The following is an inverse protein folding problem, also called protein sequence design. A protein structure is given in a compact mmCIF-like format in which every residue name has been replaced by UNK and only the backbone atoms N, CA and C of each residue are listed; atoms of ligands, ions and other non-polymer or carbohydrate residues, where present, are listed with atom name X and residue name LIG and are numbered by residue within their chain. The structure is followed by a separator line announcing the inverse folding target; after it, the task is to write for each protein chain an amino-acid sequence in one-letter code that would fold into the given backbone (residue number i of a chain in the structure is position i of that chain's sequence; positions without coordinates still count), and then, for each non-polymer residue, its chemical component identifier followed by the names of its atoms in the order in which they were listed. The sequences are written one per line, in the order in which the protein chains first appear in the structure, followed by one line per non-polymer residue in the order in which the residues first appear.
data_IF_317870224817
#
_entry.id   IF_317870224817
#
_cell.length_a   1.000
_cell.length_b   1.000
_cell.length_c   1.000
_cell.angle_alpha   90.00
_cell.angle_beta   90.00
_cell.angle_gamma   90.00
#
_symmetry.space_group_name_H-M   'P 1'
#
loop_
_entity.id
_entity.type
_entity.pdbx_description
1 polymer ?
#
# COMPACT_ATOMS: atom_id res chain seq x y z
N UNK A 1 4.73 0.97 -3.24
CA UNK A 1 4.17 0.45 -4.69
C UNK A 1 4.42 -0.93 -3.96
N UNK A 2 4.50 -2.21 -5.10
CA UNK A 2 4.75 -3.58 -4.75
C UNK A 2 6.07 -3.90 -4.67
N UNK A 3 6.79 -4.64 -4.10
CA UNK A 3 7.97 -5.05 -3.79
C UNK A 3 8.94 -5.46 -5.44
N UNK A 4 8.69 -5.75 -6.18
CA UNK A 4 8.73 -5.98 -7.60
C UNK A 4 9.00 -4.16 -7.90
N UNK A 5 8.49 -3.45 -7.99
CA UNK A 5 8.74 -2.08 -8.46
C UNK A 5 9.42 -1.46 -7.60
N UNK A 6 9.80 -1.60 -6.57
CA UNK A 6 10.95 -1.16 -5.45
C UNK A 6 12.15 -1.87 -5.87
N UNK A 7 11.85 -3.12 -6.66
CA UNK A 7 13.49 -3.88 -6.51
C UNK A 7 14.16 -3.28 -8.02
N UNK A 8 13.35 -2.79 -8.98
CA UNK A 8 13.74 -2.69 -10.10
C UNK A 8 14.23 -0.92 -9.88
N UNK A 9 13.31 -0.21 -9.25
CA UNK A 9 13.68 1.40 -8.79
C UNK A 9 15.17 1.23 -7.94
N UNK A 10 15.53 -0.12 -6.99
CA UNK A 10 16.58 0.02 -5.92
C UNK A 10 17.63 -0.13 -7.34
N UNK A 11 17.67 -0.83 -8.17
CA UNK A 11 18.70 -0.97 -9.21
C UNK A 11 19.24 0.43 -10.29
N UNK A 12 17.60 0.88 -10.42
CA UNK A 12 17.91 1.94 -11.00
C UNK A 12 18.49 3.33 -10.59
N UNK A 13 18.24 3.21 -8.98
CA UNK A 13 19.02 4.36 -8.66
C UNK A 13 20.63 3.82 -8.16
N UNK A 14 20.66 2.49 -8.36
CA UNK A 14 22.14 2.24 -8.53
C UNK A 14 22.66 2.87 -10.13
N UNK A 15 22.10 2.69 -10.81
CA UNK A 15 22.60 3.16 -12.22
C UNK A 15 22.60 4.91 -12.23
N UNK A 16 21.58 5.29 -11.35
CA UNK A 16 21.90 6.88 -11.47
C UNK A 16 22.93 7.21 -10.67
N UNK A 17 23.59 6.34 -9.63
CA UNK A 17 24.32 6.52 -9.03
C UNK A 17 26.18 6.51 -9.46
N UNK A 18 26.01 6.15 -10.72
CA UNK A 18 26.79 6.25 -12.02
C UNK A 18 27.26 8.01 -12.20
N UNK A 19 26.35 8.93 -11.38
CA UNK A 19 26.83 10.88 -12.03
C UNK A 19 27.29 10.57 -11.23
N UNK A 20 27.80 10.48 -9.85
CA UNK A 20 28.23 10.40 -8.66
C UNK A 20 29.83 10.87 -9.11
N UNK A 21 30.82 11.83 -9.59
CA UNK A 21 32.36 10.90 -9.66
C UNK A 21 32.60 10.10 -8.78
N UNK A 22 33.02 10.26 -7.41
CA UNK A 22 33.09 9.53 -6.25
C UNK A 22 32.66 7.89 -6.45
N UNK A 23 31.79 7.52 -6.94
CA UNK A 23 31.43 5.96 -7.14
C UNK A 23 31.84 5.70 -8.70
N UNK A 24 32.47 6.14 -9.33
CA UNK A 24 32.59 6.26 -11.12
C UNK A 24 33.68 6.09 -11.03
N UNK A 25 34.49 6.72 -10.16
CA UNK A 25 35.80 6.66 -9.63
C UNK A 25 36.43 5.27 -9.24
N UNK A 26 35.28 4.65 -8.04
CA UNK A 26 35.89 3.51 -7.16
C UNK A 26 35.14 2.45 -7.69
N UNK A 27 35.36 1.30 -8.34
CA UNK A 27 35.04 -0.10 -8.69
C UNK A 27 34.07 -0.57 -7.61
N UNK A 28 34.59 -0.57 -6.32
CA UNK A 28 34.47 -0.90 -4.95
C UNK A 28 33.49 0.08 -4.66
N UNK A 29 33.17 1.33 -4.00
CA UNK A 29 32.39 2.15 -4.02
C UNK A 29 31.08 1.79 -4.76
N UNK A 30 31.28 1.60 -6.20
CA UNK A 30 30.10 1.26 -7.04
C UNK A 30 29.46 0.24 -6.59
N UNK A 31 30.21 -0.79 -6.44
CA UNK A 31 29.35 -2.34 -6.20
C UNK A 31 28.91 -1.91 -4.95
N UNK A 32 29.46 -1.73 -3.66
CA UNK A 32 28.82 -1.26 -2.10
C UNK A 32 27.44 -0.57 -2.69
N UNK A 33 27.77 0.80 -3.42
CA UNK A 33 26.23 1.71 -3.63
C UNK A 33 25.31 1.26 -3.79
N UNK A 34 25.35 0.00 -5.29
CA UNK A 34 24.57 -0.55 -5.56
C UNK A 34 23.52 -1.50 -5.10
N UNK A 35 24.53 -2.26 -3.90
CA UNK A 35 23.84 -3.57 -2.79
C UNK A 35 23.17 -2.74 -1.91
N UNK A 36 23.43 -1.26 -1.91
CA UNK A 36 22.91 -0.14 -0.71
C UNK A 36 21.70 0.11 -1.48
N UNK A 37 21.36 0.65 -2.71
CA UNK A 37 20.78 0.85 -2.82
C UNK A 37 19.07 -0.22 -3.19
N UNK A 38 19.41 -1.15 -3.59
CA UNK A 38 18.72 -2.58 -3.89
C UNK A 38 18.18 -2.87 -2.32
N UNK A 39 19.27 -2.86 -1.47
CA UNK A 39 19.06 -3.17 0.22
C UNK A 39 17.86 -2.26 0.69
N UNK A 40 18.28 -0.92 0.49
CA UNK A 40 17.67 -0.09 0.50
C UNK A 40 16.44 0.32 0.36
N UNK A 41 15.91 0.06 -0.99
CA UNK A 41 14.66 -0.13 -1.50
C UNK A 41 14.01 -1.17 -1.16
N UNK A 42 14.22 -2.32 -0.28
CA UNK A 42 13.53 -3.35 0.08
C UNK A 42 13.55 -3.07 1.51
N UNK A 43 14.16 -2.61 2.22
CA UNK A 43 14.30 -2.87 4.13
C UNK A 43 12.76 -1.99 4.76
N UNK A 44 12.21 -1.04 4.31
CA UNK A 44 10.69 -0.82 4.41
C UNK A 44 9.54 -2.12 4.46
N UNK A 45 9.59 -2.45 3.35
CA UNK A 45 8.90 -3.81 3.02
C UNK A 45 9.07 -4.99 4.11
N UNK A 46 10.22 -5.14 4.50
CA UNK A 46 10.60 -6.46 5.52
C UNK A 46 9.65 -7.12 6.18
N UNK A 47 8.67 -5.42 6.88
CA UNK A 47 7.73 -6.20 7.68
C UNK A 47 6.87 -7.08 7.03
N UNK A 48 6.67 -7.98 5.39
CA UNK A 48 6.02 -8.71 4.75
C UNK A 48 5.85 -9.86 5.74
N UNK A 49 7.40 -10.23 5.77
CA UNK A 49 7.29 -11.19 7.01
C UNK A 49 6.47 -11.56 7.72
N UNK A 50 5.97 -10.68 8.54
CA UNK A 50 4.97 -10.71 9.26
C UNK A 50 3.40 -11.17 8.73
N UNK A 51 3.27 -11.47 7.63
CA UNK A 51 2.44 -12.30 6.72
C UNK A 51 2.45 -14.12 7.06
N UNK A 52 3.56 -14.52 7.51
CA UNK A 52 3.81 -15.80 7.63
C UNK A 52 3.57 -16.60 9.73
N UNK A 53 3.50 -14.97 10.45
CA UNK A 53 2.98 -15.35 11.74
C UNK A 53 1.02 -15.02 11.48
N UNK A 54 0.61 -13.93 10.57
CA UNK A 54 -0.65 -13.81 11.33
C UNK A 54 -1.50 -12.78 10.13
N UNK A 55 -2.57 -12.93 9.20
CA UNK A 55 -2.89 -11.99 7.85
C UNK A 55 -2.82 -10.32 8.80
N UNK A 56 -3.60 -10.86 10.11
CA UNK A 56 -4.38 -9.69 10.99
C UNK A 56 -3.09 -8.62 11.57
N UNK A 57 -2.12 -9.24 11.91
CA UNK A 57 -0.50 -9.05 12.11
C UNK A 57 -0.20 -8.11 10.91
N UNK A 58 -0.19 -8.64 9.70
CA UNK A 58 0.52 -7.93 8.77
C UNK A 58 -0.39 -6.98 8.64
N UNK A 59 -1.73 -6.69 8.21
CA UNK A 59 -2.85 -5.94 7.82
C UNK A 59 -2.28 -4.59 8.58
N UNK A 60 -2.50 -4.38 9.98
CA UNK A 60 -2.50 -4.04 10.95
C UNK A 60 -0.71 -3.42 11.24
N UNK A 61 0.00 -3.85 10.61
CA UNK A 61 1.52 -3.00 10.94
C UNK A 61 2.38 -2.89 9.66
N UNK A 62 1.98 -3.49 8.74
CA UNK A 62 2.43 -3.12 7.23
C UNK A 62 2.51 -1.96 6.92
N UNK A 63 3.72 -1.40 6.55
CA UNK A 63 3.85 -0.04 5.98
C UNK A 63 3.37 1.09 7.36
N UNK A 64 3.35 0.34 8.45
CA UNK A 64 3.37 1.06 9.53
C UNK A 64 4.78 1.66 10.55
N UNK A 65 5.47 1.01 11.26
CA UNK A 65 6.18 1.45 12.35
C UNK A 65 7.52 1.52 10.95
N UNK A 66 7.83 0.31 10.09
CA UNK A 66 9.05 0.60 9.26
C UNK A 66 9.11 1.13 8.28
N UNK A 67 8.04 2.39 8.11
CA UNK A 67 8.09 3.14 7.33
C UNK A 67 7.87 4.43 7.88
N UNK A 68 8.11 4.91 9.35
CA UNK A 68 8.17 5.78 9.96
C UNK A 68 9.48 6.28 9.83
N UNK A 69 9.49 7.86 10.33
CA UNK A 69 10.36 8.37 10.33
C UNK A 69 11.80 7.98 11.03
N UNK A 70 11.48 7.51 11.95
CA UNK A 70 13.24 7.06 13.02
C UNK A 70 13.44 5.38 12.16
N UNK A 71 12.58 4.97 11.18
CA UNK A 71 12.99 3.99 10.17
C UNK A 71 13.28 4.14 8.95
N UNK A 72 12.77 5.55 8.48
CA UNK A 72 13.57 5.68 7.53
C UNK A 72 15.34 6.36 7.51
N UNK A 73 15.75 6.71 8.62
CA UNK A 73 16.82 7.23 9.21
C UNK A 73 17.81 6.45 9.58
N UNK A 74 17.21 4.60 10.65
CA UNK A 74 17.54 3.72 10.76
C UNK A 74 18.06 3.17 9.80
N UNK A 75 17.17 2.63 9.09
CA UNK A 75 17.68 1.32 7.59
C UNK A 75 18.87 1.52 7.24
N UNK A 76 19.33 3.22 6.57
CA UNK A 76 20.25 3.48 5.96
C UNK A 76 21.76 3.30 6.69
N UNK A 77 21.55 3.43 7.63
CA UNK A 77 22.99 3.06 8.83
C UNK A 77 22.93 1.67 9.14
N UNK A 78 22.01 1.37 9.39
CA UNK A 78 22.63 -0.57 9.28
C UNK A 78 23.09 -0.66 7.94
N UNK A 79 22.45 -0.68 6.83
CA UNK A 79 22.66 -1.50 5.71
C UNK A 79 23.99 -0.80 5.08
N UNK A 80 24.28 0.49 5.22
CA UNK A 80 25.39 1.06 5.14
C UNK A 80 26.96 0.53 5.68
N UNK A 81 26.27 0.73 7.53
CA UNK A 81 27.58 -0.33 8.24
C UNK A 81 27.64 -1.23 7.92
N UNK A 82 26.50 -2.23 7.63
CA UNK A 82 27.03 -3.47 7.50
C UNK A 82 27.71 -4.23 6.19
N UNK A 83 27.05 -3.37 5.28
CA UNK A 83 28.00 -3.20 4.11
C UNK A 83 29.32 -2.86 3.75
N UNK A 84 29.89 -1.80 4.89
CA UNK A 84 30.99 -1.26 5.17
C UNK A 84 31.78 -2.15 6.04
N UNK A 85 31.40 -2.58 6.82
CA UNK A 85 31.98 -3.85 7.51
C UNK A 85 32.67 -5.36 6.69
N UNK A 86 32.10 -5.15 5.64
CA UNK A 86 32.63 -6.26 4.59
C UNK A 86 33.35 -5.66 3.52
N UNK A 87 33.18 -4.01 2.85
CA UNK A 87 33.80 -3.37 1.97
C UNK A 87 34.11 -2.50 2.08
N UNK A 88 35.46 -2.50 3.41
CA UNK A 88 35.83 -0.97 4.18
C UNK A 88 36.39 -0.27 3.27
N UNK A 89 37.02 -0.13 1.70
CA UNK A 89 37.40 0.04 1.06
C UNK A 89 36.33 1.33 0.51
N UNK A 90 35.17 0.83 0.84
CA UNK A 90 33.87 1.78 -0.07
C UNK A 90 34.29 3.40 0.86
N UNK A 91 33.46 4.40 -0.22
CA UNK A 91 33.83 5.28 0.57
C UNK A 91 31.96 5.58 1.26
N UNK A 92 32.25 5.36 2.76
CA UNK A 92 30.69 5.37 3.78
C UNK A 92 29.78 5.83 3.29
N UNK A 93 30.50 7.48 3.20
CA UNK A 93 29.85 8.75 2.77
C UNK A 93 28.15 8.38 1.96
N UNK A 94 29.15 8.26 0.55
CA UNK A 94 28.46 8.28 -0.73
C UNK A 94 27.74 6.79 -0.11
N UNK A 95 28.11 5.94 0.23
CA UNK A 95 27.47 4.79 0.07
C UNK A 95 26.22 5.13 1.08
N UNK A 96 26.58 5.54 2.62
CA UNK A 96 25.09 6.10 3.37
C UNK A 96 23.83 7.09 2.46
N UNK A 97 24.87 8.20 2.10
CA UNK A 97 23.53 8.55 1.19
C UNK A 97 22.78 8.10 0.05
N UNK A 98 23.61 7.46 -0.81
CA UNK A 98 22.30 6.81 -1.71
C UNK A 98 21.92 5.67 -1.20
N UNK A 99 22.27 4.71 -0.08
CA UNK A 99 21.19 3.62 0.78
C UNK A 99 19.76 4.52 1.13
N UNK A 100 20.37 5.86 1.88
CA UNK A 100 19.42 6.88 2.69
C UNK A 100 18.12 7.83 1.23
N UNK A 101 18.88 7.84 0.13
CA UNK A 101 17.53 8.05 -1.12
C UNK A 101 17.07 6.57 -1.74
N UNK A 102 18.25 5.66 -1.19
CA UNK A 102 16.86 4.49 -1.60
C UNK A 102 15.64 4.59 -0.66
N UNK A 103 15.69 4.46 0.46
CA UNK A 103 14.83 3.89 1.71
C UNK A 103 14.17 5.19 1.53
N UNK A 104 14.15 6.36 1.66
CA UNK A 104 13.49 7.77 1.36
C UNK A 104 12.79 7.36 0.17
N UNK A 105 13.00 7.44 -0.36
CA UNK A 105 12.59 7.13 -2.34
C UNK A 105 11.11 5.98 -1.79
N UNK A 106 11.56 5.15 -1.57
CA UNK A 106 10.20 3.61 -1.22
C UNK A 106 9.43 4.20 -0.62
N UNK A 107 9.94 4.65 0.68
CA UNK A 107 8.73 5.16 1.65
C UNK A 107 7.38 6.99 0.94
N UNK A 108 8.43 7.55 0.25
CA UNK A 108 7.87 8.54 -0.52
C UNK A 108 6.86 8.17 -1.28
N UNK A 109 7.40 6.96 -1.92
CA UNK A 109 6.74 6.98 -3.51
C UNK A 109 5.17 5.94 -2.92
N UNK A 110 5.25 5.24 -2.01
CA UNK A 110 4.30 4.37 -1.31
C UNK A 110 2.77 5.40 -0.57
N UNK A 111 3.46 6.93 -0.29
CA UNK A 111 2.60 7.88 -0.12
C UNK A 111 1.56 8.58 -1.26
N UNK A 112 1.91 8.05 -2.66
CA UNK A 112 1.31 8.38 -3.87
C UNK A 112 0.00 7.47 -3.61
N UNK A 113 -0.11 6.14 -3.07
CA UNK A 113 -0.70 4.62 -3.09
C UNK A 113 -1.99 4.99 -2.14
N UNK A 114 -3.10 4.66 -2.51
CA UNK A 114 -4.54 4.46 -2.18
C UNK A 114 -4.48 3.60 -0.84
N UNK A 115 -3.57 2.90 -0.41
CA UNK A 115 -3.40 2.04 1.24
C UNK A 115 -2.97 2.98 2.01
N UNK A 116 -1.56 4.36 1.12
CA UNK A 116 -0.73 4.94 1.68
C UNK A 116 0.08 4.15 3.39
N UNK A 117 0.93 5.36 3.78
CA UNK A 117 2.01 4.69 5.16
C UNK A 117 1.73 5.16 6.02
N UNK A 118 2.24 5.20 7.27
CA UNK A 118 2.52 5.77 8.43
C UNK A 118 3.50 6.56 8.60
N UNK A 119 4.02 7.43 7.34
CA UNK A 119 5.47 8.46 7.39
C UNK A 119 5.62 9.01 8.09
N UNK A 120 4.46 9.65 8.62
CA UNK A 120 4.87 10.97 9.76
C UNK A 120 5.11 10.47 11.32
N UNK A 121 5.03 8.48 11.57
CA UNK A 121 5.84 8.39 13.05
C UNK A 121 6.34 9.07 13.29
N UNK A 122 6.68 9.20 14.70
CA UNK A 122 5.75 9.24 15.82
C UNK A 122 5.19 10.28 15.72
N UNK A 123 5.47 11.78 14.99
CA UNK A 123 4.33 12.73 15.33
C UNK A 123 3.21 12.78 14.53
N UNK A 124 2.56 11.75 13.75
CA UNK A 124 1.32 10.90 13.75
C UNK A 124 1.23 9.71 13.43
N UNK A 125 -0.27 9.20 14.03
CA UNK A 125 -0.15 7.79 13.66
C UNK A 125 -1.16 7.58 12.72
N UNK A 126 -1.94 8.74 12.05
CA UNK A 126 -2.32 8.95 10.33
C UNK A 126 -1.81 8.45 9.12
N UNK A 127 -2.63 7.41 8.61
CA UNK A 127 -2.07 6.72 7.44
C UNK A 127 -2.65 8.12 6.46
N UNK A 128 -1.35 8.18 5.70
CA UNK A 128 -0.55 9.36 4.92
C UNK A 128 -0.80 8.63 3.32
N UNK A 129 -2.06 8.89 2.59
CA UNK A 129 -2.81 7.99 1.80
C UNK A 129 -3.26 9.26 0.26
N UNK A 130 -2.64 8.96 -0.76
CA UNK A 130 -3.17 10.21 -1.99
C UNK A 130 -3.59 9.83 -2.61
N UNK A 131 -3.56 8.36 -2.91
CA UNK A 131 -4.71 7.64 -4.31
C UNK A 131 -4.38 8.24 -5.02
N UNK A 132 -2.71 8.49 -6.09
CA UNK A 132 -2.84 8.70 -7.08
C UNK A 132 -2.10 7.90 -8.23
N UNK A 133 -1.31 6.90 -7.26
CA UNK A 133 -0.70 5.42 -8.21
C UNK A 133 -1.35 4.67 -7.38
N UNK A 134 -1.06 3.35 -8.39
CA UNK A 134 -1.46 1.87 -8.34
C UNK A 134 -0.47 1.35 -7.20
N UNK A 135 -0.86 0.31 -6.49
CA UNK A 135 0.28 -0.39 -6.02
C UNK A 135 1.17 -1.07 -6.96
N UNK A 136 0.68 -1.68 -7.89
CA UNK A 136 1.40 -2.00 -9.02
C UNK A 136 0.83 -1.40 -9.88
N UNK A 137 1.79 -0.21 -10.82
CA UNK A 137 1.39 0.52 -11.85
C UNK A 137 2.57 -0.28 -12.95
N UNK A 138 1.89 -0.61 -14.06
CA UNK A 138 2.68 -1.03 -14.92
C UNK A 138 3.41 0.11 -15.89
N UNK A 139 2.88 0.93 -15.82
CA UNK A 139 4.07 2.39 -16.77
C UNK A 139 5.33 2.38 -15.51
N UNK A 140 5.19 2.30 -14.31
CA UNK A 140 6.18 2.58 -13.29
C UNK A 140 7.15 1.79 -13.83
N UNK A 141 6.84 0.47 -13.72
CA UNK A 141 7.42 -0.78 -13.59
C UNK A 141 8.00 -1.30 -14.99
N UNK A 142 7.30 -0.96 -16.39
CA UNK A 142 7.97 -1.26 -16.84
C UNK A 142 8.87 -0.25 -17.60
N UNK A 143 8.98 1.11 -17.76
CA UNK A 143 10.45 2.27 -17.65
C UNK A 143 11.37 1.84 -16.94
N UNK A 144 11.24 1.39 -15.62
CA UNK A 144 12.53 1.08 -15.33
C UNK A 144 12.95 -0.45 -16.17
N UNK A 145 12.34 -1.55 -16.04
CA UNK A 145 12.67 -2.52 -16.86
C UNK A 145 12.97 -2.33 -18.23
N UNK A 146 12.81 -1.46 -18.91
CA UNK A 146 13.12 -0.95 -20.07
C UNK A 146 14.52 -0.05 -20.19
N UNK A 147 14.69 0.53 -18.95
CA UNK A 147 15.74 1.35 -18.69
C UNK A 147 16.74 0.08 -18.29
N UNK A 148 16.91 -1.08 -17.56
CA UNK A 148 17.42 -1.78 -17.07
C UNK A 148 17.60 -2.70 -18.30
N UNK A 149 17.17 -2.60 -19.45
CA UNK A 149 17.37 -3.43 -20.91
C UNK A 149 18.49 -2.75 -21.45
N UNK A 150 17.92 -1.15 -21.58
CA UNK A 150 19.15 -0.56 -22.23
C UNK A 150 20.28 -0.55 -22.01
N UNK A 151 20.23 0.13 -20.43
CA UNK A 151 21.81 -0.51 -19.95
C UNK A 151 22.46 -1.62 -19.96
N UNK A 152 21.71 -2.36 -19.94
CA UNK A 152 22.68 -3.80 -20.19
C UNK A 152 23.16 -3.48 -21.84
N UNK A 153 22.43 -2.86 -22.27
CA UNK A 153 22.95 -3.02 -23.89
C UNK A 153 23.73 -1.75 -24.46
N UNK A 154 24.78 -1.56 -23.01
CA UNK A 154 25.46 -0.54 -22.93
C UNK A 154 25.40 1.18 -22.77
N UNK A 155 24.08 1.43 -22.67
CA UNK A 155 23.78 2.79 -22.62
C UNK A 155 24.10 3.20 -21.13
N UNK A 156 24.49 4.37 -21.30
CA UNK A 156 25.19 5.27 -19.89
C UNK A 156 23.86 5.63 -18.76
N UNK A 157 24.45 4.86 -17.41
CA UNK A 157 23.03 4.59 -17.02
C UNK A 157 22.82 5.85 -16.25
N UNK A 158 23.35 6.37 -15.77
CA UNK A 158 23.61 7.90 -15.22
C UNK A 158 22.06 8.56 -15.83
N UNK A 159 22.80 8.98 -17.03
CA UNK A 159 21.62 9.95 -18.27
C UNK A 159 20.58 9.16 -18.39
N UNK A 160 20.94 8.23 -18.07
CA UNK A 160 19.11 7.37 -18.97
C UNK A 160 18.36 6.83 -17.23
N UNK A 161 18.80 7.12 -16.23
CA UNK A 161 17.66 6.85 -15.09
C UNK A 161 17.38 8.18 -14.93
N UNK A 162 18.16 8.68 -14.94
CA UNK A 162 17.82 10.82 -14.06
C UNK A 162 17.04 11.18 -15.56
N UNK A 163 17.15 10.67 -16.82
CA UNK A 163 15.74 10.81 -18.29
C UNK A 163 14.22 10.11 -17.82
N UNK A 164 14.47 8.87 -17.17
CA UNK A 164 13.10 7.70 -17.08
C UNK A 164 12.72 8.78 -15.47
N UNK A 165 13.32 9.46 -14.30
CA UNK A 165 12.86 9.72 -13.45
C UNK A 165 12.11 11.06 -13.80
N UNK A 166 12.84 11.75 -14.68
CA UNK A 166 12.45 13.40 -15.50
C UNK A 166 10.98 12.84 -15.80
N UNK A 167 10.43 11.61 -16.60
CA UNK A 167 9.56 11.26 -17.42
C UNK A 167 8.49 10.87 -16.03
N UNK A 168 9.28 10.15 -15.34
CA UNK A 168 8.20 9.81 -13.62
C UNK A 168 7.62 10.84 -13.03
N UNK A 169 8.34 11.93 -12.87
CA UNK A 169 7.70 13.42 -12.64
C UNK A 169 6.52 13.79 -13.31
N UNK A 170 6.90 14.16 -14.81
CA UNK A 170 5.54 14.17 -15.45
C UNK A 170 4.47 13.10 -15.35
N UNK A 171 4.67 12.51 -15.60
CA UNK A 171 3.68 10.91 -15.24
C UNK A 171 3.17 11.52 -13.99
N UNK A 172 3.66 11.43 -12.71
CA UNK A 172 3.29 11.61 -11.49
C UNK A 172 2.03 12.96 -11.84
N UNK A 173 2.13 14.15 -12.09
CA UNK A 173 1.75 15.34 -12.54
C UNK A 173 0.68 14.71 -13.89
N UNK A 174 0.74 14.32 -14.81
CA UNK A 174 -0.75 13.48 -15.24
C UNK A 174 -1.41 12.73 -14.09
N UNK A 175 -1.05 11.85 -13.64
CA UNK A 175 -1.37 11.62 -12.93
C UNK A 175 -2.67 12.34 -11.43
N UNK A 176 -2.31 13.35 -10.78
CA UNK A 176 -2.53 14.26 -10.44
C UNK A 176 -3.62 14.96 -10.78
N UNK A 177 -3.37 15.27 -12.26
CA UNK A 177 -4.47 16.00 -13.08
C UNK A 177 -5.59 15.48 -13.09
N UNK A 178 -5.48 14.22 -13.74
CA UNK A 178 -6.57 12.57 -14.48
C UNK A 178 -7.17 12.90 -12.26
N UNK A 179 -6.63 12.51 -11.39
CA UNK A 179 -7.23 12.34 -10.25
C UNK A 179 -7.91 13.44 -9.73
N UNK A 180 -7.90 14.41 -10.03
CA UNK A 180 -8.71 16.15 -9.65
C UNK A 180 -9.96 16.15 -11.12
N UNK A 181 -9.90 16.04 -12.12
CA UNK A 181 -11.03 15.69 -12.61
C UNK A 181 -11.89 15.23 -11.98
N UNK A 182 -11.55 13.76 -11.80
CA UNK A 182 -12.68 12.50 -11.44
C UNK A 182 -12.68 13.05 -10.37
N UNK A 183 -12.06 13.78 -9.57
CA UNK A 183 -12.98 14.33 -8.09
C UNK A 183 -13.97 15.46 -8.49
N UNK A 184 -13.72 16.17 -9.42
CA UNK A 184 -14.30 17.27 -9.64
C UNK A 184 -15.74 16.58 -10.16
N UNK A 185 -15.85 15.53 -11.31
CA UNK A 185 -17.00 14.73 -11.67
C UNK A 185 -17.91 13.90 -10.57
N UNK A 186 -16.98 13.47 -9.90
CA UNK A 186 -18.02 12.94 -8.75
C UNK A 186 -18.61 13.88 -7.76
N UNK A 187 -17.86 15.47 -7.00
CA UNK A 187 -18.33 16.25 -6.38
C UNK A 187 -19.83 16.97 -7.26
N UNK A 188 -20.16 16.78 -8.53
CA UNK A 188 -21.30 17.17 -9.47
C UNK A 188 -22.23 16.19 -9.50
N UNK A 189 -21.76 15.28 -9.18
CA UNK A 189 -22.75 14.14 -9.37
C UNK A 189 -23.19 13.55 -8.18
N UNK A 190 -22.32 14.15 -6.99
CA UNK A 190 -22.47 13.33 -5.38
C UNK A 190 -22.34 14.71 -4.67
N UNK A 191 -23.43 15.66 -5.00
CA UNK A 191 -22.69 17.06 -4.50
C UNK A 191 -22.71 16.91 -2.68
N UNK A 192 -23.30 16.11 -1.94
CA UNK A 192 -23.34 15.79 -0.55
C UNK A 192 -21.89 14.97 -0.20
N UNK A 193 -20.75 15.10 -0.73
CA UNK A 193 -19.79 13.83 -0.54
C UNK A 193 -18.97 14.88 0.29
N UNK A 194 -19.03 14.45 1.67
CA UNK A 194 -17.88 14.50 2.64
C UNK A 194 -16.70 13.66 2.27
N UNK A 195 -16.37 13.30 1.83
CA UNK A 195 -14.80 12.07 1.43
C UNK A 195 -15.18 11.37 0.30
N UNK A 196 -14.31 11.36 -0.53
CA UNK A 196 -14.09 10.93 -1.87
C UNK A 196 -12.53 9.99 -1.85
N UNK A 197 -12.98 8.93 -1.75
CA UNK A 197 -11.47 7.70 -1.77
C UNK A 197 -11.41 7.48 -3.40
N UNK A 198 -9.95 7.94 -3.88
CA UNK A 198 -10.13 7.04 -5.24
C UNK A 198 -8.84 6.48 -5.39
N UNK A 199 -9.09 5.21 -5.95
CA UNK A 199 -8.15 3.81 -6.52
C UNK A 199 -7.93 3.78 -7.50
N UNK A 200 -6.82 4.37 -8.17
CA UNK A 200 -6.21 4.12 -9.43
C UNK A 200 -6.02 2.68 -9.81
N UNK A 201 -6.46 2.07 -11.40
CA UNK A 201 -6.03 0.83 -11.46
C UNK A 201 -4.86 0.67 -11.98
N UNK A 202 -4.46 -0.95 -12.76
CA UNK A 202 -3.43 -0.79 -13.87
C UNK A 202 -4.03 -0.31 -15.36
N UNK A 203 -4.74 0.57 -15.42
CA UNK A 203 -4.96 1.12 -16.67
C UNK A 203 -5.15 2.46 -16.38
N UNK A 204 -4.65 2.96 -16.42
CA UNK A 204 -4.50 4.45 -16.83
C UNK A 204 -5.52 5.28 -16.34
N UNK A 205 -6.80 5.03 -17.63
CA UNK A 205 -7.76 6.29 -17.13
C UNK A 205 -9.01 5.30 -16.60
N UNK A 206 -8.71 4.15 -15.65
CA UNK A 206 -9.92 3.63 -14.89
C UNK A 206 -9.22 3.96 -13.54
N UNK A 207 -10.53 4.26 -12.30
CA UNK A 207 -10.46 4.62 -11.11
C UNK A 207 -11.63 3.41 -10.24
N UNK A 208 -11.59 3.25 -9.65
CA UNK A 208 -12.49 3.00 -8.30
C UNK A 208 -12.18 3.99 -7.15
N UNK A 209 -13.85 3.89 -7.05
CA UNK A 209 -14.03 5.38 -6.19
C UNK A 209 -15.24 4.79 -5.39
N UNK A 210 -14.76 5.24 -3.69
CA UNK A 210 -15.70 5.32 -2.45
C UNK A 210 -16.08 6.97 -2.37
N UNK A 211 -17.24 6.96 -2.39
CA UNK A 211 -17.24 7.99 -1.29
C UNK A 211 -18.93 7.79 -0.34
N UNK A 212 -18.30 8.91 0.61
CA UNK A 212 -18.85 8.83 2.11
C UNK A 212 -19.83 10.29 1.80
N UNK A 213 -21.15 9.99 1.98
CA UNK A 213 -21.88 11.42 2.13
C UNK A 213 -22.58 11.18 3.89
N UNK A 214 -23.48 12.06 4.04
CA UNK A 214 -24.33 12.07 5.60
C UNK A 214 -24.85 10.43 5.92
N UNK A 215 -25.56 10.51 4.81
CA UNK A 215 -26.96 8.99 4.73
C UNK A 215 -26.01 7.89 3.60
N UNK A 216 -25.03 7.76 2.77
CA UNK A 216 -24.80 6.79 2.24
C UNK A 216 -23.81 6.61 2.20
N UNK A 217 -22.86 5.47 1.59
CA UNK A 217 -22.03 4.92 0.79
C UNK A 217 -22.06 4.73 -0.68
N UNK A 218 -21.49 5.64 -1.53
CA UNK A 218 -21.56 5.29 -2.85
C UNK A 218 -20.45 4.33 -3.35
N UNK A 219 -20.58 3.64 -4.24
CA UNK A 219 -19.25 2.42 -4.40
C UNK A 219 -19.54 3.17 -6.54
N UNK A 220 -18.54 3.83 -6.66
CA UNK A 220 -18.62 4.58 -7.88
C UNK A 220 -16.85 3.77 -9.09
N UNK A 221 -17.42 3.88 -10.61
CA UNK A 221 -16.06 3.95 -11.11
C UNK A 221 -16.00 4.71 -12.06
N UNK A 222 -14.62 5.63 -12.25
CA UNK A 222 -14.34 6.05 -13.43
C UNK A 222 -13.91 5.03 -14.68
N UNK A 223 -14.12 5.84 -15.98
CA UNK A 223 -13.33 4.83 -17.16
C UNK A 223 -13.74 6.28 -18.06
N UNK A 224 -11.77 6.68 -18.60
CA UNK A 224 -12.27 7.72 -19.26
C UNK A 224 -12.28 8.89 -18.91
N UNK A 225 -12.61 9.49 -18.00
CA UNK A 225 -13.27 10.73 -16.85
C UNK A 225 -14.79 10.40 -16.52
N UNK A 226 -15.83 9.40 -17.51
CA UNK A 226 -16.93 8.99 -16.98
C UNK A 226 -17.44 8.39 -15.33
N UNK A 227 -18.21 9.34 -14.60
CA UNK A 227 -18.38 8.23 -13.36
C UNK A 227 -19.37 7.59 -13.49
N UNK A 228 -19.71 6.14 -12.94
CA UNK A 228 -20.11 5.39 -13.24
C UNK A 228 -20.64 4.74 -11.45
N UNK A 229 -21.88 5.14 -11.20
CA UNK A 229 -22.50 4.93 -9.70
C UNK A 229 -22.21 3.20 -10.03
N UNK A 230 -21.95 2.64 -9.12
CA UNK A 230 -22.22 0.92 -9.16
C UNK A 230 -23.22 0.50 -8.13
N UNK A 231 -22.98 0.98 -6.66
CA UNK A 231 -23.89 0.36 -5.64
C UNK A 231 -23.56 1.19 -4.88
N UNK A 232 -25.11 1.56 -4.09
CA UNK A 232 -25.54 2.70 -3.20
C UNK A 232 -25.53 1.54 -1.74
N UNK A 233 -25.28 2.05 -0.79
CA UNK A 233 -25.49 1.45 1.11
C UNK A 233 -25.91 2.48 1.56
N UNK A 234 -26.87 2.27 2.29
CA UNK A 234 -27.55 3.51 3.35
C UNK A 234 -26.18 3.23 4.45
N UNK A 235 -25.53 4.33 5.20
CA UNK A 235 -24.94 4.54 5.97
C UNK A 235 -25.57 4.75 7.30
N UNK A 236 -25.50 3.30 8.11
CA UNK A 236 -25.98 3.13 9.18
C UNK A 236 -25.24 3.48 10.36
N UNK A 237 -24.90 3.72 11.53
CA UNK A 237 -24.69 4.08 12.64
C UNK A 237 -24.88 2.72 13.72
N UNK A 238 -23.05 2.25 13.90
CA UNK A 238 -23.42 1.00 14.52
C UNK A 238 -24.17 0.70 15.55
N UNK A 239 -24.91 -0.14 15.68
CA UNK A 239 -25.77 -0.63 17.22
C UNK A 239 -25.07 -0.30 17.94
N UNK A 240 -25.82 0.05 19.11
CA UNK A 240 -25.17 -0.38 20.71
C UNK A 240 -25.63 -1.89 20.84
N UNK A 241 -24.86 -2.54 21.15
CA UNK A 241 -25.05 -4.36 20.97
C UNK A 241 -23.67 -5.10 21.72
N UNK A 242 -24.03 -5.76 22.93
CA UNK A 242 -22.91 -6.72 23.11
C UNK A 242 -22.01 -6.92 22.41
N UNK A 243 -22.60 -8.02 21.61
CA UNK A 243 -21.95 -8.80 20.69
C UNK A 243 -21.26 -8.15 19.76
N UNK A 244 -21.53 -6.89 19.30
CA UNK A 244 -20.76 -5.80 18.86
C UNK A 244 -19.81 -5.13 19.21
N UNK A 245 -19.75 -5.35 20.96
CA UNK A 245 -18.89 -4.17 21.51
C UNK A 245 -17.66 -5.34 22.17
N UNK A 246 -18.39 -6.96 21.81
CA UNK A 246 -17.21 -8.50 21.89
C UNK A 246 -16.59 -8.37 20.57
N UNK A 247 -17.26 -8.21 19.81
CA UNK A 247 -17.06 -8.41 18.43
C UNK A 247 -15.41 -7.29 18.12
N UNK A 248 -15.95 -6.16 18.06
CA UNK A 248 -14.53 -5.39 17.85
C UNK A 248 -13.07 -5.45 18.81
N UNK A 249 -13.41 -6.40 19.83
CA UNK A 249 -12.41 -6.75 20.54
C UNK A 249 -11.31 -7.88 19.76
N UNK A 250 -11.55 -8.11 18.92
CA UNK A 250 -11.18 -9.56 18.45
C UNK A 250 -9.98 -8.97 17.41
N UNK A 251 -8.92 -9.84 17.09
CA UNK A 251 -7.50 -8.74 16.21
C UNK A 251 -8.04 -8.65 14.96
N UNK A 252 -9.15 -9.61 14.44
CA UNK A 252 -8.94 -9.92 13.07
C UNK A 252 -9.97 -8.54 12.76
N UNK A 253 -11.01 -8.14 13.31
CA UNK A 253 -12.05 -7.20 13.13
C UNK A 253 -11.43 -5.78 13.29
N UNK A 254 -10.33 -5.70 14.59
CA UNK A 254 -9.65 -4.41 15.10
C UNK A 254 -9.11 -4.06 14.06
N UNK A 255 -8.33 -4.77 13.00
CA UNK A 255 -7.56 -4.47 12.40
C UNK A 255 -8.08 -4.01 10.75
N UNK A 256 -9.01 -5.05 10.85
CA UNK A 256 -9.97 -4.55 9.72
C UNK A 256 -10.24 -3.12 10.09
N UNK A 257 -11.00 -2.68 11.27
CA UNK A 257 -11.41 -1.54 11.28
C UNK A 257 -10.55 -0.30 11.11
N UNK A 258 -9.15 -0.11 11.62
CA UNK A 258 -8.00 0.28 11.87
C UNK A 258 -7.93 0.42 10.55
N UNK A 259 -7.95 -0.28 9.33
CA UNK A 259 -7.76 -0.21 7.69
C UNK A 259 -8.98 0.35 7.01
N UNK A 260 -9.77 -0.08 6.94
CA UNK A 260 -11.24 0.58 6.56
C UNK A 260 -12.06 1.56 6.61
N UNK A 261 -11.91 2.60 5.73
CA UNK A 261 -12.81 4.06 6.39
C UNK A 261 -13.99 3.80 5.47
N UNK A 262 -14.39 2.88 5.05
CA UNK A 262 -15.82 2.76 4.24
C UNK A 262 -16.52 1.04 4.44
N UNK A 263 -17.01 0.58 5.23
CA UNK A 263 -17.86 -0.67 5.28
C UNK A 263 -18.92 -0.75 5.63
N UNK A 264 -19.66 -1.66 4.96
CA UNK A 264 -20.90 -2.44 5.98
C UNK A 264 -20.81 -3.67 6.97
N UNK A 265 -21.61 -4.13 7.30
CA UNK A 265 -21.97 -4.46 8.45
C UNK A 265 -22.85 -5.22 8.58
N UNK A 266 -22.74 -6.99 8.78
CA UNK A 266 -24.09 -7.51 9.12
C UNK A 266 -24.06 -8.22 10.65
N UNK A 267 -25.08 -8.31 11.27
CA UNK A 267 -25.02 -9.13 12.35
C UNK A 267 -25.94 -10.23 12.25
N UNK A 268 -25.61 -11.34 11.96
CA UNK A 268 -26.23 -12.44 11.39
C UNK A 268 -26.49 -13.68 12.54
N UNK A 269 -27.83 -13.48 13.76
CA UNK A 269 -28.10 -14.88 14.42
C UNK A 269 -27.94 -16.33 13.63
N UNK A 270 -27.17 -16.85 13.93
CA UNK A 270 -27.40 -18.43 13.93
C UNK A 270 -27.89 -19.31 14.08
N UNK A 271 -27.92 -20.47 14.21
CA UNK A 271 -28.76 -21.64 15.70
C UNK A 271 -27.48 -21.53 16.44
N UNK A 272 -26.16 -21.76 16.59
CA UNK A 272 -25.86 -21.57 17.67
C UNK A 272 -24.29 -20.84 17.96
N UNK A 273 -24.38 -19.55 16.95
CA UNK A 273 -23.65 -18.65 17.18
C UNK A 273 -24.18 -17.68 16.64
N UNK A 274 -23.72 -16.13 16.95
CA UNK A 274 -24.07 -15.29 16.05
C UNK A 274 -22.60 -14.44 15.00
N UNK A 275 -22.71 -14.34 14.34
CA UNK A 275 -21.89 -13.69 12.84
C UNK A 275 -21.86 -12.16 13.02
N UNK A 276 -20.91 -11.50 12.87
CA UNK A 276 -20.47 -10.32 12.95
C UNK A 276 -18.89 -10.32 11.66
N UNK A 277 -19.91 -9.77 10.70
CA UNK A 277 -19.09 -9.64 9.18
C UNK A 277 -19.12 -7.97 8.94
N UNK A 278 -18.12 -7.51 8.69
CA UNK A 278 -17.90 -6.47 8.02
C UNK A 278 -16.92 -6.33 6.70
N UNK A 279 -17.75 -5.41 5.87
CA UNK A 279 -17.18 -5.98 4.39
C UNK A 279 -16.88 -4.50 3.76
N UNK A 280 -15.52 -4.30 3.08
CA UNK A 280 -14.79 -3.28 2.54
C UNK A 280 -15.49 -2.84 1.37
N UNK A 281 -15.90 -1.68 1.12
CA UNK A 281 -16.73 -1.06 -0.03
C UNK A 281 -15.76 -1.00 -1.09
N UNK A 282 -14.12 -0.22 -0.91
CA UNK A 282 -13.47 0.13 -2.04
C UNK A 282 -13.01 -1.39 -2.67
N UNK A 283 -12.77 -2.33 -2.05
CA UNK A 283 -12.95 -3.47 -3.10
C UNK A 283 -13.83 -4.60 -3.69
N UNK A 284 -14.61 -3.51 -4.50
CA UNK A 284 -15.75 -4.07 -5.51
C UNK A 284 -14.59 -4.74 -6.40
N UNK A 285 -15.19 -6.04 -6.89
CA UNK A 285 -15.00 -7.29 -7.92
C UNK A 285 -15.62 -7.89 -8.22
N UNK A 286 -16.05 -7.83 -10.26
CA UNK A 286 -17.10 -8.98 -10.54
C UNK A 286 -18.27 -8.86 -9.78
N UNK A 287 -18.82 -7.77 -8.99
CA UNK A 287 -20.30 -7.87 -8.78
C UNK A 287 -20.04 -8.34 -6.94
N UNK A 288 -19.22 -8.27 -6.74
CA UNK A 288 -18.90 -8.75 -5.27
C UNK A 288 -18.21 -7.95 -4.24
N UNK A 289 -17.87 -8.01 -2.83
CA UNK A 289 -17.23 -7.49 -1.97
C UNK A 289 -16.52 -8.62 -1.13
N UNK A 290 -14.94 -8.64 -2.16
CA UNK A 290 -14.38 -10.03 -1.60
C UNK A 290 -13.53 -9.62 0.24
N UNK A 291 -13.08 -8.97 0.27
CA UNK A 291 -12.30 -8.03 1.90
C UNK A 291 -13.32 -7.79 2.56
N UNK A 292 -12.85 -8.94 3.66
CA UNK A 292 -13.98 -8.68 4.73
C UNK A 292 -13.16 -8.98 6.24
N UNK A 293 -13.84 -8.87 7.09
CA UNK A 293 -13.71 -9.35 8.77
C UNK A 293 -14.86 -10.41 9.39
N UNK A 294 -14.57 -11.37 10.07
CA UNK A 294 -15.64 -12.63 10.10
C UNK A 294 -15.69 -12.56 11.64
N UNK A 295 -16.00 -12.25 12.34
CA UNK A 295 -16.30 -13.11 14.10
C UNK A 295 -17.50 -13.75 14.72
N UNK A 296 -17.07 -14.96 14.41
CA UNK A 296 -18.46 -15.87 15.41
C UNK A 296 -17.81 -16.01 17.03
N UNK A 297 -19.48 -15.42 17.79
CA UNK A 297 -19.31 -15.77 19.08
C UNK A 297 -20.35 -16.37 19.27
N UNK A 298 -20.26 -17.52 20.63
CA UNK A 298 -21.11 -18.31 20.96
C UNK A 298 -22.55 -17.60 21.75
N UNK A 299 -23.23 -18.25 22.46
CA UNK A 299 -24.59 -17.56 23.02
C UNK A 299 -23.71 -16.81 24.36
N UNK A 300 -22.74 -17.13 25.00
CA UNK A 300 -22.32 -16.87 25.92
C UNK A 300 -21.33 -15.63 25.37
N UNK A 301 -21.20 -14.99 24.58
CA UNK A 301 -20.28 -13.84 23.62
C UNK A 301 -18.98 -14.09 23.71
N UNK A 302 -18.20 -15.46 24.10
CA UNK A 302 -17.30 -16.31 23.67
C UNK A 302 -16.63 -16.09 22.14
N UNK A 303 -15.78 -15.37 21.76
CA UNK A 303 -14.95 -15.34 20.86
C UNK A 303 -14.79 -16.86 20.30
N UNK A 304 -15.48 -17.11 19.18
CA UNK A 304 -15.07 -18.84 18.49
C UNK A 304 -13.81 -18.79 17.60
N UNK A 305 -14.19 -18.19 16.34
CA UNK A 305 -13.12 -17.59 15.65
C UNK A 305 -13.59 -16.38 14.86
N UNK A 306 -12.28 -16.21 13.95
CA UNK A 306 -12.07 -15.11 13.44
C UNK A 306 -11.34 -15.01 12.23
N UNK A 307 -11.48 -14.18 11.65
CA UNK A 307 -11.13 -14.06 10.26
C UNK A 307 -10.97 -12.41 9.51
N UNK A 308 -9.91 -12.04 9.44
CA UNK A 308 -9.54 -10.81 8.22
C UNK A 308 -9.16 -11.37 7.01
N UNK A 309 -9.32 -10.92 5.86
CA UNK A 309 -9.01 -10.95 4.57
C UNK A 309 -9.59 -10.99 3.25
N UNK A 310 -9.01 -11.35 1.91
CA UNK A 310 -9.65 -11.67 0.59
C UNK A 310 -10.44 -12.52 0.36
N UNK A 311 -11.85 -12.70 0.00
CA UNK A 311 -12.58 -14.46 0.25
C UNK A 311 -13.53 -14.30 -1.11
N UNK A 312 -13.09 -15.13 -1.92
CA UNK A 312 -14.09 -14.99 -3.31
C UNK A 312 -14.95 -15.89 -3.65
N UNK A 313 -14.87 -16.87 -2.42
CA UNK A 313 -16.28 -17.95 -2.47
C UNK A 313 -16.20 -18.10 -0.96
N UNK A 314 -17.85 -18.65 -0.31
CA UNK A 314 -18.46 -18.43 1.29
C UNK A 314 -17.89 -19.59 1.57
N UNK A 315 -17.21 -20.97 0.74
CA UNK A 315 -16.92 -21.90 0.85
C UNK A 315 -15.26 -22.01 1.34
N UNK A 316 -14.88 -20.83 0.49
CA UNK A 316 -13.29 -20.76 1.18
C UNK A 316 -13.31 -19.79 2.84
N UNK A 317 -14.05 -18.91 2.42
CA UNK A 317 -13.95 -18.34 4.24
C UNK A 317 -14.72 -19.42 5.44
N UNK A 318 -15.55 -20.32 5.47
CA UNK A 318 -15.68 -21.44 6.25
C UNK A 318 -14.57 -22.25 6.56
N UNK A 319 -13.94 -22.70 5.17
CA UNK A 319 -12.71 -23.60 5.52
C UNK A 319 -11.44 -22.46 5.96
N UNK A 320 -11.37 -20.76 6.37
CA UNK A 320 -10.38 -19.93 6.86
C UNK A 320 -10.95 -19.92 8.31
N UNK A 321 -12.61 -20.20 8.60
CA UNK A 321 -12.87 -19.64 9.93
C UNK A 321 -12.45 -21.31 11.03
N UNK A 322 -12.62 -22.35 10.12
CA UNK A 322 -12.28 -23.35 10.54
C UNK A 322 -10.70 -23.85 10.82
N UNK A 323 -9.86 -22.48 11.03
CA UNK A 323 -8.47 -22.51 11.67
C UNK A 323 -8.60 -22.57 12.98
N UNK A 324 -8.69 -23.86 13.58
CA UNK A 324 -8.23 -24.98 13.79
C UNK A 324 -9.12 -26.40 14.77
N UNK A 325 -9.35 -27.28 14.65
CA UNK A 325 -9.96 -28.06 15.71
C UNK A 325 -8.73 -28.64 15.74
#
# INVERSE_FOLDING_TARGET
MDTGTHFVMGIALGGLATLDPVITQSPVTASAVIAGTILGSQAPDIDTVLKLRNNAVYIRNHRGITHSIPAVLLWPLIISGALFAIIPEANYLHLWLWTFLAVFLHVFVDIFNAYGTQALRPISSKWVALGVINTFDPFIFGIHVAGLILWGFGFPPGYLFLSIYGILVLYYISRFREQSFIKRAVKQQIPGARKILLSPTMRFHRWKIAVITEKNYYVARADNGYVKILDTFDRVPLPESEILEVAKKDINLAAFLSFSPVYRFEIEQKKEYYEVRFIDLRYRSNGYYPFVAVVHLDRDLNILNSYTGWIFSEAKLQKKLNIIL
#
